data_IF_965710427228
#
_entry.id   IF_965710427228
#
_cell.length_a   1.000
_cell.length_b   1.000
_cell.length_c   1.000
_cell.angle_alpha   90.00
_cell.angle_beta   90.00
_cell.angle_gamma   90.00
#
_symmetry.space_group_name_H-M   'P 1'
#
loop_
_entity.id
_entity.type
_entity.pdbx_description
1 polymer ?
#
# COMPACT_ATOMS: atom_id res chain seq x y z
N UNK A 1 35.12 -38.95 -17.80
CA UNK A 1 36.72 -38.96 -16.90
C UNK A 1 36.96 -38.60 -16.73
N UNK A 2 36.95 -38.66 -15.05
CA UNK A 2 37.96 -38.16 -14.09
C UNK A 2 39.33 -37.17 -14.09
N UNK A 3 39.11 -36.36 -14.66
CA UNK A 3 40.55 -35.61 -14.92
C UNK A 3 41.21 -35.51 -13.26
N UNK A 4 42.26 -36.31 -13.53
CA UNK A 4 42.85 -35.97 -12.15
C UNK A 4 43.59 -34.92 -11.81
N UNK A 5 43.07 -33.88 -10.87
CA UNK A 5 43.81 -32.94 -10.25
C UNK A 5 45.34 -33.37 -9.68
N UNK A 6 46.24 -32.56 -10.42
CA UNK A 6 47.78 -32.16 -10.23
C UNK A 6 47.47 -31.79 -8.77
N UNK A 7 47.85 -32.25 -7.89
CA UNK A 7 48.17 -31.91 -5.93
C UNK A 7 49.07 -30.80 -6.00
N UNK A 8 48.31 -29.55 -5.67
CA UNK A 8 49.30 -28.56 -5.00
C UNK A 8 48.45 -27.35 -4.26
N UNK A 9 47.31 -27.44 -4.81
CA UNK A 9 46.64 -26.26 -4.07
C UNK A 9 44.77 -26.55 -4.41
N UNK A 10 43.92 -26.53 -3.18
CA UNK A 10 42.36 -26.87 -3.54
C UNK A 10 42.27 -25.41 -3.85
N UNK A 11 41.21 -25.65 -5.14
CA UNK A 11 40.69 -25.23 -6.11
C UNK A 11 39.87 -24.01 -4.89
N UNK A 12 39.27 -22.32 -4.53
CA UNK A 12 38.52 -21.32 -4.14
C UNK A 12 37.24 -22.18 -3.99
N UNK A 13 37.17 -22.34 -4.98
CA UNK A 13 35.63 -22.62 -5.90
C UNK A 13 35.12 -23.77 -5.87
N UNK A 14 34.36 -24.26 -4.53
CA UNK A 14 33.95 -25.69 -4.68
C UNK A 14 33.23 -25.95 -5.55
N UNK A 15 32.47 -27.27 -5.64
CA UNK A 15 30.99 -27.50 -6.72
C UNK A 15 29.85 -26.77 -5.85
N UNK A 16 30.16 -27.03 -4.69
CA UNK A 16 28.90 -26.09 -3.86
C UNK A 16 28.55 -24.93 -3.98
N UNK A 17 29.94 -24.11 -4.42
CA UNK A 17 30.16 -22.62 -4.35
C UNK A 17 29.82 -22.11 -5.69
N UNK A 18 30.16 -22.98 -6.57
CA UNK A 18 29.67 -22.72 -8.18
C UNK A 18 27.60 -22.63 -8.08
N UNK A 19 27.34 -23.67 -7.94
CA UNK A 19 25.57 -24.27 -7.32
C UNK A 19 24.98 -23.09 -6.93
N UNK A 20 25.71 -22.42 -5.71
CA UNK A 20 25.55 -21.01 -4.71
C UNK A 20 25.97 -19.91 -5.80
N UNK A 21 26.39 -20.00 -6.65
CA UNK A 21 26.97 -18.72 -7.59
C UNK A 21 25.62 -19.12 -8.40
N UNK A 22 25.38 -19.75 -9.34
CA UNK A 22 24.63 -19.55 -10.39
C UNK A 22 22.72 -19.28 -9.65
N UNK A 23 22.83 -19.61 -8.77
CA UNK A 23 21.60 -19.45 -8.24
C UNK A 23 21.23 -18.12 -7.65
N UNK A 24 22.14 -17.23 -7.38
CA UNK A 24 22.62 -15.71 -6.96
C UNK A 24 22.28 -15.13 -8.17
N UNK A 25 22.98 -15.43 -8.90
CA UNK A 25 22.97 -15.03 -10.24
C UNK A 25 21.61 -15.15 -11.28
N UNK A 26 21.03 -15.90 -11.14
CA UNK A 26 19.38 -16.50 -10.97
C UNK A 26 17.92 -15.31 -10.41
N UNK A 27 18.71 -15.51 -9.04
CA UNK A 27 17.95 -14.84 -8.55
C UNK A 27 17.77 -12.98 -8.70
N UNK A 28 18.34 -12.50 -9.38
CA UNK A 28 18.41 -10.85 -9.74
C UNK A 28 20.06 -10.46 -9.04
N UNK A 29 20.99 -11.00 -8.82
CA UNK A 29 22.48 -10.51 -8.46
C UNK A 29 23.25 -10.08 -9.27
N UNK A 30 23.92 -9.17 -9.75
CA UNK A 30 24.50 -9.25 -10.74
C UNK A 30 25.88 -10.21 -10.16
N UNK A 31 26.84 -10.67 -11.51
CA UNK A 31 27.91 -11.52 -11.31
C UNK A 31 28.88 -10.88 -10.11
N UNK A 32 29.01 -9.91 -10.46
CA UNK A 32 29.58 -9.01 -8.98
C UNK A 32 29.21 -9.18 -7.96
N UNK A 33 27.69 -8.63 -7.48
CA UNK A 33 27.56 -8.96 -6.18
C UNK A 33 27.09 -10.14 -5.39
N UNK A 34 26.99 -12.08 -6.51
CA UNK A 34 26.82 -12.71 -6.41
C UNK A 34 28.29 -13.46 -6.06
N UNK A 35 29.28 -13.02 -6.56
CA UNK A 35 30.84 -13.56 -6.10
C UNK A 35 31.23 -12.73 -4.89
N UNK A 36 30.92 -11.45 -4.50
CA UNK A 36 30.72 -10.82 -2.86
C UNK A 36 30.12 -11.70 -2.05
N UNK A 37 29.02 -11.71 -2.24
CA UNK A 37 28.25 -12.69 -1.73
C UNK A 37 28.89 -13.58 -1.59
N UNK A 38 29.37 -14.90 -1.92
CA UNK A 38 30.27 -16.05 -1.44
C UNK A 38 31.67 -15.99 -1.20
N UNK A 39 31.97 -14.39 -0.66
CA UNK A 39 33.22 -14.34 -0.94
C UNK A 39 34.52 -14.77 -1.45
N UNK A 40 34.26 -14.58 -2.86
CA UNK A 40 34.94 -15.26 -3.75
C UNK A 40 35.07 -13.90 -5.00
N UNK A 41 36.49 -14.02 -5.60
CA UNK A 41 36.77 -12.40 -6.28
C UNK A 41 36.99 -12.75 -7.66
N UNK A 42 36.04 -11.83 -8.44
CA UNK A 42 35.07 -11.62 -10.16
C UNK A 42 36.34 -12.36 -10.16
N UNK A 43 37.51 -11.94 -10.35
CA UNK A 43 39.01 -13.04 -11.09
C UNK A 43 38.83 -14.16 -10.89
N UNK A 44 38.66 -14.97 -9.51
CA UNK A 44 38.59 -16.36 -9.57
C UNK A 44 37.82 -17.13 -10.54
N UNK A 45 35.86 -16.47 -10.17
CA UNK A 45 34.88 -16.74 -11.15
C UNK A 45 35.41 -16.85 -12.84
N UNK A 46 35.72 -15.68 -13.27
CA UNK A 46 36.33 -15.94 -14.60
C UNK A 46 37.41 -16.72 -15.07
N UNK A 47 38.24 -16.85 -13.88
CA UNK A 47 39.38 -17.62 -14.07
C UNK A 47 38.58 -19.40 -14.54
N UNK A 48 37.48 -19.80 -13.61
CA UNK A 48 36.98 -21.00 -13.24
C UNK A 48 36.61 -21.37 -14.73
N UNK A 49 35.40 -20.09 -14.77
CA UNK A 49 34.64 -20.29 -16.53
C UNK A 49 36.06 -20.69 -17.28
N UNK A 50 36.67 -20.34 -17.71
CA UNK A 50 37.94 -20.73 -18.51
C UNK A 50 38.38 -22.09 -18.47
N UNK A 51 38.20 -22.47 -17.24
CA UNK A 51 38.88 -24.06 -17.38
C UNK A 51 37.84 -24.93 -17.20
N UNK A 52 36.73 -24.48 -16.68
CA UNK A 52 35.23 -25.61 -16.65
C UNK A 52 34.17 -25.59 -17.52
N UNK A 53 34.12 -25.54 -18.78
CA UNK A 53 32.74 -25.62 -19.49
C UNK A 53 31.72 -25.58 -19.56
N UNK A 54 31.69 -26.82 -18.51
CA UNK A 54 30.01 -26.65 -18.19
C UNK A 54 29.56 -25.88 -17.29
N UNK A 55 30.68 -25.14 -16.16
CA UNK A 55 30.37 -24.69 -14.88
C UNK A 55 30.27 -22.99 -15.94
N UNK A 56 30.69 -22.70 -17.34
CA UNK A 56 30.44 -21.23 -17.98
C UNK A 56 29.15 -21.94 -18.63
N UNK A 57 28.54 -22.67 -18.86
CA UNK A 57 27.07 -22.90 -19.82
C UNK A 57 26.01 -22.82 -18.60
N UNK A 58 26.60 -23.47 -17.46
CA UNK A 58 25.55 -23.34 -16.29
C UNK A 58 25.15 -21.75 -16.16
N UNK A 59 26.47 -21.43 -15.64
CA UNK A 59 26.61 -19.24 -15.59
C UNK A 59 25.44 -19.20 -16.65
N UNK A 60 25.75 -19.22 -17.90
CA UNK A 60 25.39 -18.55 -19.17
C UNK A 60 23.93 -18.56 -18.92
N UNK A 61 23.46 -20.09 -18.94
CA UNK A 61 22.34 -20.45 -18.53
C UNK A 61 21.29 -19.38 -17.51
N UNK A 62 22.01 -19.37 -16.10
CA UNK A 62 21.63 -18.46 -15.20
C UNK A 62 21.90 -16.88 -15.65
N UNK A 63 22.46 -16.56 -15.89
CA UNK A 63 22.27 -15.00 -16.71
C UNK A 63 21.74 -15.10 -17.77
N UNK A 64 20.92 -15.86 -18.72
CA UNK A 64 19.91 -15.58 -19.41
C UNK A 64 18.73 -16.05 -18.77
N UNK A 65 18.55 -16.33 -17.37
CA UNK A 65 17.21 -16.33 -16.84
C UNK A 65 16.82 -15.24 -16.50
N UNK A 66 15.53 -14.41 -16.80
CA UNK A 66 15.10 -13.34 -16.72
C UNK A 66 14.96 -13.59 -15.34
N UNK A 67 15.27 -12.32 -14.55
CA UNK A 67 15.16 -11.76 -13.07
C UNK A 67 13.94 -11.93 -12.69
N UNK A 68 13.59 -12.28 -11.58
CA UNK A 68 12.44 -12.23 -10.74
C UNK A 68 11.71 -10.97 -10.68
N UNK A 69 10.65 -10.68 -11.24
CA UNK A 69 9.89 -9.26 -12.04
C UNK A 69 9.63 -8.58 -10.40
N UNK A 70 9.57 -9.29 -9.46
CA UNK A 70 8.49 -9.06 -8.11
C UNK A 70 10.10 -8.77 -7.38
N UNK A 71 11.52 -9.06 -7.29
CA UNK A 71 12.67 -8.69 -6.33
C UNK A 71 13.34 -7.69 -7.38
N UNK A 72 13.08 -7.27 -8.50
CA UNK A 72 13.72 -5.98 -9.14
C UNK A 72 12.52 -4.67 -8.61
N UNK A 73 11.47 -5.31 -8.62
CA UNK A 73 10.39 -4.02 -8.38
C UNK A 73 10.97 -3.56 -6.66
N UNK A 74 11.27 -5.01 -5.77
CA UNK A 74 11.03 -4.35 -4.22
C UNK A 74 12.47 -3.53 -4.49
N UNK A 75 13.18 -4.08 -5.11
CA UNK A 75 14.61 -2.96 -4.97
C UNK A 75 14.58 -1.85 -5.25
N UNK A 76 14.10 -1.59 -6.45
CA UNK A 76 13.51 -0.42 -7.41
C UNK A 76 12.65 0.56 -6.13
N UNK A 77 11.80 0.13 -5.27
CA UNK A 77 11.34 0.44 -4.44
C UNK A 77 12.05 1.26 -2.90
N UNK A 78 13.11 0.77 -3.48
CA UNK A 78 13.90 1.18 -1.75
C UNK A 78 14.20 2.70 -2.13
N UNK A 79 14.45 2.43 -3.23
CA UNK A 79 15.26 3.79 -3.37
C UNK A 79 14.32 4.66 -4.79
N UNK A 80 12.94 4.65 -5.28
CA UNK A 80 12.28 4.88 -5.67
C UNK A 80 10.64 5.10 -5.66
N UNK A 81 10.49 6.10 -5.11
CA UNK A 81 9.18 6.42 -4.42
C UNK A 81 8.19 6.03 -5.41
N UNK A 82 8.05 5.90 -6.79
CA UNK A 82 7.36 5.28 -7.76
C UNK A 82 6.77 4.08 -7.44
N UNK A 83 8.33 3.11 -7.57
CA UNK A 83 8.07 1.60 -7.70
C UNK A 83 7.68 1.12 -5.94
N UNK A 84 7.76 2.20 -4.96
CA UNK A 84 7.21 2.01 -3.64
C UNK A 84 5.41 2.19 -3.75
N UNK A 85 4.75 3.21 -4.56
CA UNK A 85 3.89 3.34 -4.46
C UNK A 85 2.79 2.33 -5.59
N UNK A 86 3.79 1.68 -6.15
CA UNK A 86 2.80 0.99 -7.44
C UNK A 86 2.77 -0.11 -6.88
N UNK A 87 4.19 -0.97 -6.07
CA UNK A 87 3.75 -2.04 -4.92
C UNK A 87 2.87 -1.94 -4.00
N UNK A 88 2.46 -0.81 -3.21
CA UNK A 88 1.60 -0.51 -2.17
C UNK A 88 0.25 -0.76 -2.85
N UNK A 89 0.03 -0.18 -4.05
CA UNK A 89 -1.45 -0.44 -4.46
C UNK A 89 -1.69 -1.54 -5.22
N UNK A 90 -1.03 -2.46 -5.20
CA UNK A 90 -0.58 -4.00 -5.78
C UNK A 90 -0.86 -4.39 -4.87
N UNK A 91 -0.21 -4.55 -3.30
CA UNK A 91 -0.21 -5.51 -2.53
C UNK A 91 -1.19 -4.40 -0.88
N UNK A 92 -1.32 -3.89 -1.06
CA UNK A 92 -2.70 -3.21 -0.34
C UNK A 92 -3.83 -1.79 -1.00
N UNK A 93 -4.66 -2.61 -1.86
CA UNK A 93 -5.39 -2.24 -2.87
C UNK A 93 -6.08 -1.37 -1.96
N UNK A 94 -6.83 -1.59 -0.74
CA UNK A 94 -7.85 -1.09 -0.15
C UNK A 94 -7.12 0.82 0.63
N UNK A 95 -6.46 0.76 0.90
CA UNK A 95 -5.32 1.36 1.50
C UNK A 95 -4.88 2.68 0.58
N UNK A 96 -4.10 1.96 -0.77
CA UNK A 96 -3.45 2.65 -1.76
C UNK A 96 -3.39 2.82 -2.76
N UNK A 97 -4.88 1.92 -3.27
CA UNK A 97 -5.36 2.30 -4.62
C UNK A 97 -5.97 3.71 -4.82
N UNK A 98 -5.72 4.09 -6.14
CA UNK A 98 -6.62 5.15 -7.07
C UNK A 98 -7.93 4.32 -6.65
N UNK A 99 -8.88 5.38 -5.07
CA UNK A 99 -10.49 5.38 -5.35
C UNK A 99 -11.00 6.02 -6.37
N UNK A 100 -12.10 5.07 -7.04
CA UNK A 100 -12.71 5.66 -8.25
C UNK A 100 -13.80 6.82 -7.62
N UNK A 101 -13.79 7.86 -8.30
CA UNK A 101 -14.07 8.98 -8.10
C UNK A 101 -15.92 9.11 -7.57
N UNK A 102 -16.35 7.92 -8.23
CA UNK A 102 -17.80 7.60 -7.70
C UNK A 102 -17.93 6.95 -6.61
N UNK A 103 -17.11 6.99 -5.42
CA UNK A 103 -17.36 6.25 -4.07
C UNK A 103 -17.12 7.45 -3.09
N UNK A 104 -18.10 7.95 -2.52
CA UNK A 104 -18.48 8.71 -1.63
C UNK A 104 -17.28 8.18 -0.40
N UNK A 105 -16.02 9.58 0.12
CA UNK A 105 -15.52 9.25 1.10
C UNK A 105 -16.25 8.71 2.55
N UNK A 106 -15.96 8.04 3.64
CA UNK A 106 -16.41 7.51 4.64
C UNK A 106 -16.94 8.96 5.45
N UNK A 107 -15.82 10.16 5.64
CA UNK A 107 -15.97 11.71 5.98
C UNK A 107 -17.10 12.10 5.24
N UNK A 108 -17.17 11.91 3.61
CA UNK A 108 -18.57 12.51 3.26
C UNK A 108 -20.04 12.00 3.74
N UNK A 109 -20.08 10.47 3.92
CA UNK A 109 -21.08 9.70 4.43
C UNK A 109 -21.50 10.13 5.82
N UNK A 110 -20.25 10.70 6.70
CA UNK A 110 -20.58 10.82 7.68
C UNK A 110 -21.27 11.91 8.08
N UNK A 111 -20.26 12.87 7.44
CA UNK A 111 -20.87 14.41 6.96
C UNK A 111 -22.36 14.65 6.38
N UNK A 112 -22.64 13.68 5.54
CA UNK A 112 -24.34 13.49 5.51
C UNK A 112 -25.30 13.15 5.99
N UNK A 113 -24.49 12.34 7.02
CA UNK A 113 -25.42 11.24 8.29
C UNK A 113 -25.80 12.48 9.29
N UNK A 114 -24.59 13.53 9.28
CA UNK A 114 -24.48 14.26 10.48
C UNK A 114 -25.38 15.93 10.26
N UNK A 115 -25.16 15.82 8.74
CA UNK A 115 -26.21 16.73 8.38
C UNK A 115 -27.38 16.36 8.17
N UNK A 116 -28.14 15.47 8.23
CA UNK A 116 -29.69 14.68 8.29
C UNK A 116 -30.00 15.23 9.84
N UNK A 117 -29.15 14.51 10.75
CA UNK A 117 -29.56 14.44 12.04
C UNK A 117 -29.53 15.83 12.67
N UNK A 118 -28.71 16.94 12.51
CA UNK A 118 -29.21 18.23 12.29
C UNK A 118 -30.38 18.85 11.96
N UNK A 119 -30.55 18.46 10.81
CA UNK A 119 -31.55 19.27 10.52
C UNK A 119 -33.28 18.70 10.81
N UNK A 120 -32.95 17.33 11.78
CA UNK A 120 -33.93 16.19 12.22
C UNK A 120 -34.06 17.01 13.93
N UNK A 121 -33.07 17.67 14.77
CA UNK A 121 -32.91 17.89 15.43
C UNK A 121 -33.51 19.62 15.79
N UNK A 122 -33.13 20.46 14.53
CA UNK A 122 -33.72 21.44 14.30
C UNK A 122 -35.69 21.73 14.03
N UNK A 123 -35.91 20.83 13.91
CA UNK A 123 -37.72 20.31 14.04
C UNK A 123 -38.08 19.91 15.23
N UNK A 124 -37.32 19.68 15.52
CA UNK A 124 -37.91 18.65 17.12
C UNK A 124 -37.78 19.50 18.50
N UNK A 125 -38.83 20.08 19.65
CA UNK A 125 -38.86 20.31 20.73
C UNK A 125 -37.89 20.13 21.34
N UNK A 126 -37.28 21.56 22.53
CA UNK A 126 -35.92 20.96 23.12
C UNK A 126 -35.72 20.00 24.16
N UNK A 127 -36.87 20.03 24.84
CA UNK A 127 -37.26 18.92 25.78
C UNK A 127 -37.39 17.67 24.84
N UNK A 128 -37.42 17.46 23.77
CA UNK A 128 -37.73 15.97 23.07
C UNK A 128 -36.42 15.72 22.59
N UNK A 129 -35.54 16.74 21.93
CA UNK A 129 -34.58 16.57 21.85
C UNK A 129 -33.03 15.55 22.77
N UNK A 130 -33.30 15.77 23.84
CA UNK A 130 -32.51 14.59 24.90
C UNK A 130 -32.81 13.81 24.61
N UNK A 131 -34.37 13.08 24.81
CA UNK A 131 -34.85 11.66 24.81
C UNK A 131 -34.32 11.23 23.52
N UNK A 132 -34.89 11.86 21.79
CA UNK A 132 -34.71 11.31 20.76
C UNK A 132 -33.27 11.16 19.80
N UNK A 133 -32.34 12.10 20.47
CA UNK A 133 -31.02 12.03 19.98
C UNK A 133 -30.30 10.64 20.39
N UNK A 134 -30.11 9.61 21.40
CA UNK A 134 -29.80 8.64 21.28
C UNK A 134 -30.25 7.33 20.40
N UNK A 135 -31.21 7.93 19.86
CA UNK A 135 -31.96 6.77 19.28
C UNK A 135 -31.80 7.05 17.85
N UNK A 136 -31.75 8.20 17.72
CA UNK A 136 -30.98 8.71 16.40
C UNK A 136 -29.91 8.27 16.06
N UNK A 137 -28.44 8.50 16.86
CA UNK A 137 -27.49 8.47 16.72
C UNK A 137 -27.40 6.63 16.90
N UNK A 138 -28.02 6.22 17.13
CA UNK A 138 -27.80 4.40 16.98
C UNK A 138 -27.96 4.21 16.33
N UNK A 139 -29.43 4.79 15.80
CA UNK A 139 -29.35 4.25 14.17
C UNK A 139 -28.76 4.67 12.88
N UNK A 140 -28.30 5.87 12.81
CA UNK A 140 -26.65 6.47 12.23
C UNK A 140 -25.50 5.13 12.58
N UNK A 141 -25.32 5.27 13.51
CA UNK A 141 -24.44 4.46 13.63
C UNK A 141 -24.66 3.05 13.23
N UNK A 142 -25.82 2.52 13.03
CA UNK A 142 -25.34 1.04 12.78
C UNK A 142 -26.26 1.23 10.89
N UNK A 143 -26.53 2.00 10.53
CA UNK A 143 -26.28 2.87 9.07
C UNK A 143 -25.12 2.39 8.67
N UNK A 144 -24.09 3.00 9.48
CA UNK A 144 -22.57 3.53 9.07
C UNK A 144 -21.95 1.84 8.92
N UNK A 145 -22.19 1.02 10.45
CA UNK A 145 -21.36 -0.12 10.22
C UNK A 145 -22.26 -0.86 8.75
N UNK A 146 -23.20 -0.78 8.91
CA UNK A 146 -23.91 -1.62 7.29
C UNK A 146 -23.12 -1.48 6.73
N UNK A 147 -22.91 -0.07 5.98
CA UNK A 147 -22.66 0.43 4.69
C UNK A 147 -21.05 0.48 4.62
N UNK A 148 -20.18 0.34 5.95
CA UNK A 148 -18.93 0.28 6.05
C UNK A 148 -18.46 -0.59 7.54
N UNK A 149 -18.58 -1.98 7.32
CA UNK A 149 -17.91 -3.02 7.93
C UNK A 149 -16.58 -3.28 8.49
N UNK A 150 -15.79 -2.71 7.50
CA UNK A 150 -14.38 -2.37 7.79
C UNK A 150 -13.82 -1.29 8.35
N UNK A 151 -14.81 -0.51 8.50
CA UNK A 151 -14.13 0.70 9.53
C UNK A 151 -14.83 0.74 10.73
N UNK A 152 -13.66 1.25 11.80
CA UNK A 152 -13.79 1.32 12.98
C UNK A 152 -14.64 2.61 13.31
N UNK A 153 -15.22 2.52 14.74
CA UNK A 153 -15.09 3.85 15.24
C UNK A 153 -14.03 4.85 15.17
N UNK A 154 -14.11 5.63 14.05
CA UNK A 154 -13.30 6.85 14.20
C UNK A 154 -12.48 6.65 12.36
N UNK A 155 -13.32 6.05 12.23
CA UNK A 155 -12.68 5.93 10.60
C UNK A 155 -10.85 5.20 10.46
N UNK A 156 -10.70 4.35 11.20
CA UNK A 156 -9.31 3.51 11.17
C UNK A 156 -9.94 1.92 11.18
N UNK A 157 -9.50 1.31 9.97
CA UNK A 157 -9.41 0.35 9.51
C UNK A 157 -9.77 -0.94 10.67
N UNK A 158 -10.96 -1.37 11.20
CA UNK A 158 -10.61 -2.21 11.69
C UNK A 158 -10.60 -3.40 11.14
N UNK A 159 -9.25 -3.71 12.12
CA UNK A 159 -9.35 -5.37 11.64
C UNK A 159 -10.64 -6.44 11.28
N UNK A 160 -10.88 -7.32 9.90
CA UNK A 160 -11.38 -8.04 9.15
C UNK A 160 -12.10 -8.90 10.21
N UNK A 161 -13.30 -8.00 10.83
CA UNK A 161 -14.23 -8.98 12.07
C UNK A 161 -14.74 -10.32 11.04
N UNK A 162 -14.29 -11.36 10.73
CA UNK A 162 -15.24 -12.81 10.47
C UNK A 162 -16.41 -12.41 11.02
N UNK A 163 -17.15 -12.94 10.61
CA UNK A 163 -18.94 -12.75 10.52
C UNK A 163 -19.23 -13.49 12.14
N UNK A 164 -19.58 -12.63 12.98
CA UNK A 164 -19.60 -13.56 14.13
C UNK A 164 -21.11 -14.42 14.16
N UNK A 165 -21.32 -15.67 13.78
CA UNK A 165 -22.11 -16.19 14.11
C UNK A 165 -22.20 -15.91 15.53
N UNK A 166 -23.92 -16.05 15.91
CA UNK A 166 -23.82 -16.26 17.48
C UNK A 166 -24.20 -17.27 17.99
N UNK A 167 -23.93 -18.20 17.48
CA UNK A 167 -23.61 -19.54 17.56
C UNK A 167 -22.04 -19.86 17.96
N UNK A 168 -21.05 -19.46 17.59
CA UNK A 168 -20.09 -19.20 16.96
C UNK A 168 -18.77 -19.18 18.36
N UNK A 169 -19.34 -17.96 19.14
CA UNK A 169 -18.13 -17.57 20.45
C UNK A 169 -18.88 -18.08 21.66
N UNK A 170 -19.79 -18.14 21.80
CA UNK A 170 -20.45 -18.86 23.22
C UNK A 170 -20.05 -20.27 23.08
N UNK A 171 -20.15 -20.75 22.06
CA UNK A 171 -19.91 -22.40 22.11
C UNK A 171 -18.39 -22.64 22.16
N UNK A 172 -17.90 -21.38 21.70
CA UNK A 172 -16.28 -21.43 21.49
C UNK A 172 -15.29 -21.30 22.61
N UNK A 173 -15.72 -20.29 23.45
CA UNK A 173 -15.56 -19.55 24.70
C UNK A 173 -15.54 -20.81 25.52
N UNK A 174 -17.09 -21.75 25.65
CA UNK A 174 -17.39 -22.48 26.65
C UNK A 174 -16.38 -24.16 26.22
N UNK A 175 -16.05 -24.59 25.00
CA UNK A 175 -15.44 -25.73 24.55
C UNK A 175 -13.97 -24.90 25.28
N UNK A 176 -12.82 -24.11 25.15
CA UNK A 176 -12.01 -23.90 24.94
C UNK A 176 -11.74 -23.45 26.65
N UNK A 177 -12.71 -23.70 27.49
CA UNK A 177 -12.75 -23.31 28.86
C UNK A 177 -12.98 -24.56 29.94
N UNK A 178 -14.23 -25.61 29.13
CA UNK A 178 -14.65 -26.76 29.58
C UNK A 178 -14.49 -28.17 28.89
N UNK A 179 -13.69 -28.06 27.92
CA UNK A 179 -12.79 -29.30 27.26
C UNK A 179 -11.70 -30.16 28.90
N UNK A 180 -11.95 -30.71 29.15
CA UNK A 180 -10.57 -31.71 30.20
C UNK A 180 -9.87 -32.27 28.95
N UNK A 181 -8.81 -31.74 28.88
CA UNK A 181 -8.11 -32.23 27.55
C UNK A 181 -7.92 -31.69 26.29
N UNK A 182 -7.43 -30.16 26.64
CA UNK A 182 -6.98 -29.44 25.72
C UNK A 182 -5.42 -29.91 25.43
N UNK A 183 -4.86 -30.60 24.32
CA UNK A 183 -3.54 -30.71 23.89
C UNK A 183 -2.75 -29.80 24.24
N UNK A 184 -1.58 -29.77 24.76
CA UNK A 184 -0.58 -28.56 25.25
C UNK A 184 0.19 -28.54 23.50
N UNK A 185 -0.49 -28.41 22.89
CA UNK A 185 0.12 -27.87 21.31
C UNK A 185 0.75 -26.29 21.20
N UNK A 186 0.41 -25.99 21.98
CA UNK A 186 1.41 -24.11 22.03
C UNK A 186 2.72 -24.80 22.13
N UNK A 187 3.49 -24.17 21.15
CA UNK A 187 4.70 -24.51 21.63
C UNK A 187 5.29 -23.76 22.72
N UNK A 188 6.13 -23.71 23.70
CA UNK A 188 7.03 -23.09 24.71
C UNK A 188 7.03 -22.07 24.41
N UNK A 189 7.36 -21.24 22.83
CA UNK A 189 7.78 -20.22 22.48
C UNK A 189 6.44 -19.44 22.49
N UNK A 190 5.59 -19.57 21.82
CA UNK A 190 3.92 -19.09 21.40
C UNK A 190 3.42 -18.60 23.32
N UNK A 191 3.64 -19.30 24.18
CA UNK A 191 3.06 -19.30 25.60
C UNK A 191 4.12 -18.15 25.95
N UNK A 192 5.49 -18.32 25.55
CA UNK A 192 6.59 -17.11 26.22
C UNK A 192 6.39 -15.76 25.46
N UNK A 193 5.61 -16.11 24.16
CA UNK A 193 5.11 -14.81 23.38
C UNK A 193 3.82 -14.27 24.01
N UNK A 194 2.59 -15.19 24.44
CA UNK A 194 1.79 -14.43 25.20
C UNK A 194 1.96 -13.72 26.66
N UNK A 195 2.93 -14.03 27.15
CA UNK A 195 3.39 -13.87 28.76
C UNK A 195 4.36 -12.63 28.09
N UNK A 196 4.67 -12.43 27.10
CA UNK A 196 5.64 -11.04 26.87
C UNK A 196 4.68 -9.88 26.77
N UNK A 197 3.97 -10.42 26.03
CA UNK A 197 2.88 -9.17 25.50
C UNK A 197 2.27 -8.94 26.93
N UNK A 198 1.32 -9.71 27.89
CA UNK A 198 1.06 -9.64 28.31
C UNK A 198 2.00 -8.34 29.44
N UNK A 199 3.39 -8.55 30.09
CA UNK A 199 4.14 -8.22 30.58
C UNK A 199 4.28 -6.68 29.76
N UNK A 200 4.31 -6.47 28.48
CA UNK A 200 4.47 -5.69 27.91
C UNK A 200 3.44 -4.40 28.16
N UNK A 201 2.12 -4.73 27.78
CA UNK A 201 1.22 -4.01 28.37
C UNK A 201 0.80 -3.54 29.57
N UNK A 202 1.34 -4.85 30.97
CA UNK A 202 1.14 -3.77 32.40
C UNK A 202 2.37 -2.76 32.58
N UNK A 203 3.66 -3.16 31.90
CA UNK A 203 4.52 -1.87 31.79
C UNK A 203 4.01 -0.30 30.79
N UNK A 204 3.40 -0.66 29.85
CA UNK A 204 2.87 0.39 29.20
C UNK A 204 1.62 1.28 29.85
N UNK A 205 0.85 0.51 31.17
CA UNK A 205 -0.36 1.00 31.61
C UNK A 205 0.73 1.83 32.85
N UNK A 206 1.84 1.09 33.11
CA UNK A 206 2.42 1.67 34.72
C UNK A 206 3.08 2.77 34.23
N UNK A 207 3.71 2.73 32.89
CA UNK A 207 4.04 4.46 31.91
C UNK A 207 3.32 5.49 31.81
N UNK A 208 1.78 5.31 31.38
CA UNK A 208 0.66 5.81 31.69
C UNK A 208 0.42 6.83 33.04
N UNK A 209 0.35 5.68 33.88
CA UNK A 209 -0.21 6.17 35.46
C UNK A 209 1.19 7.15 35.61
N UNK A 210 2.26 6.93 34.97
CA UNK A 210 3.04 7.70 35.77
C UNK A 210 3.25 9.54 34.61
N UNK A 211 2.73 8.70 33.46
CA UNK A 211 2.58 10.30 32.62
C UNK A 211 1.47 11.31 33.15
N UNK A 212 0.28 10.79 33.57
CA UNK A 212 -0.66 11.28 34.79
C UNK A 212 -0.16 11.95 35.96
N UNK A 213 0.49 11.04 36.56
CA UNK A 213 0.94 11.52 37.85
C UNK A 213 1.78 12.91 37.57
N UNK A 214 2.56 13.41 36.40
CA UNK A 214 3.37 14.41 36.38
C UNK A 214 2.68 15.37 35.57
N UNK A 215 1.65 15.36 34.66
CA UNK A 215 0.81 15.93 34.23
C UNK A 215 0.15 16.74 35.54
N UNK A 216 -0.28 16.08 36.50
CA UNK A 216 -1.24 16.36 37.69
C UNK A 216 -0.22 17.62 38.47
N UNK A 217 0.99 17.17 38.57
CA UNK A 217 2.35 18.06 39.59
C UNK A 217 2.31 19.49 38.51
N UNK A 218 2.48 18.97 37.67
CA UNK A 218 2.55 20.23 36.77
C UNK A 218 1.40 21.22 36.77
N UNK A 219 0.14 20.76 36.54
CA UNK A 219 -1.06 21.74 37.17
C UNK A 219 -0.45 22.51 38.61
N UNK A 220 -0.50 21.68 39.22
CA UNK A 220 -0.39 22.33 40.41
C UNK A 220 0.73 23.24 41.19
N UNK A 221 1.75 22.78 40.08
CA UNK A 221 2.74 23.73 40.17
C UNK A 221 2.15 25.61 39.40
N UNK A 222 1.68 25.28 38.39
CA UNK A 222 0.96 26.33 37.92
C UNK A 222 -0.08 27.03 38.62
N UNK A 223 -0.79 26.36 39.32
CA UNK A 223 -1.80 26.89 40.38
C UNK A 223 -1.10 27.88 41.26
N UNK A 224 0.45 27.53 41.60
CA UNK A 224 0.98 28.34 42.56
C UNK A 224 1.53 29.48 41.83
N UNK A 225 1.57 29.70 40.70
CA UNK A 225 2.52 30.77 39.61
C UNK A 225 1.05 31.62 38.67
N UNK A 226 0.00 31.72 39.86
CA UNK A 226 -1.16 33.16 39.26
C UNK A 226 -0.75 33.85 40.20
N UNK A 227 -0.09 34.87 40.17
CA UNK A 227 -0.42 36.37 41.07
C UNK A 227 -1.53 36.49 41.20
N UNK A 228 -1.72 36.65 42.59
CA UNK A 228 -3.52 37.08 42.77
C UNK A 228 -3.43 38.88 42.15
N UNK A 229 -4.06 38.79 41.27
CA UNK A 229 -4.85 39.81 40.67
C UNK A 229 -5.92 40.24 41.99
N UNK A 230 -5.33 41.02 42.85
CA UNK A 230 -5.79 41.73 43.54
C UNK A 230 -6.89 42.61 43.47
N UNK A 231 -8.05 42.78 43.19
CA UNK A 231 -9.48 43.33 42.10
C UNK A 231 -8.74 45.00 43.06
N UNK A 232 -8.72 45.63 42.33
CA UNK A 232 -8.47 47.56 42.48
C UNK A 232 -9.66 48.10 42.37
N UNK A 233 -10.50 48.11 42.74
CA UNK A 233 -11.94 48.66 42.51
C UNK A 233 -12.28 49.85 42.72
N UNK A 234 -10.84 50.70 42.42
CA UNK A 234 -10.87 52.23 41.62
C UNK A 234 -10.05 52.72 40.75
N UNK A 235 -10.14 52.56 39.73
CA UNK A 235 -9.72 53.91 39.08
C UNK A 235 -10.54 54.27 37.62
N UNK A 236 -11.15 55.18 37.69
CA UNK A 236 -11.79 55.84 37.14
C UNK A 236 -11.66 55.98 35.94
N UNK A 237 -12.05 56.58 34.79
CA UNK A 237 -12.13 56.76 32.97
C UNK A 237 -10.80 57.97 33.08
N UNK A 238 -9.90 57.78 32.60
CA UNK A 238 -8.87 58.66 31.68
C UNK A 238 -7.95 58.15 30.77
N UNK A 239 -8.45 59.23 29.89
CA UNK A 239 -8.28 59.09 28.20
C UNK A 239 -6.79 59.52 28.72
N UNK A 240 -5.81 58.97 27.99
CA UNK A 240 -4.15 59.49 27.91
C UNK A 240 -4.07 58.71 26.39
N UNK A 241 -4.39 59.70 25.70
CA UNK A 241 -3.49 60.03 24.23
C UNK A 241 -1.93 59.90 24.51
N UNK A 242 -1.32 59.52 23.46
CA UNK A 242 0.46 59.43 23.63
C UNK A 242 1.19 58.09 23.98
N UNK A 243 1.27 57.56 22.73
CA UNK A 243 2.31 56.63 23.12
C UNK A 243 3.87 57.10 22.12
N UNK A 244 4.76 57.67 22.68
CA UNK A 244 6.36 57.94 21.85
C UNK A 244 6.63 56.79 21.51
N UNK A 245 7.44 56.16 20.45
CA UNK A 245 8.41 55.40 19.57
C UNK A 245 9.50 55.08 20.56
N UNK A 246 9.50 53.78 20.98
CA UNK A 246 10.70 53.45 21.24
C UNK A 246 11.19 52.47 21.05
N UNK A 247 12.02 52.07 20.06
CA UNK A 247 13.03 51.15 18.75
C UNK A 247 13.73 50.48 19.96
N UNK A 248 13.37 49.17 19.92
CA UNK A 248 13.97 47.90 20.70
C UNK A 248 14.44 46.66 19.39
N UNK A 249 15.97 47.01 19.05
CA UNK A 249 16.10 45.72 18.06
C UNK A 249 16.44 44.42 18.08
N UNK A 250 15.50 43.64 17.57
CA UNK A 250 15.71 42.25 17.87
C UNK A 250 16.55 42.24 16.19
N UNK A 251 17.11 40.91 16.36
CA UNK A 251 18.38 40.65 15.72
C UNK A 251 17.63 40.46 14.08
N UNK A 252 18.16 40.67 13.01
CA UNK A 252 17.57 40.29 11.39
C UNK A 252 17.95 39.06 11.20
N UNK A 253 16.58 38.42 11.05
CA UNK A 253 16.65 37.15 9.73
C UNK A 253 16.64 37.99 8.87
N UNK A 254 16.98 37.62 7.46
CA UNK A 254 16.89 37.73 6.29
C UNK A 254 15.41 37.03 6.07
N UNK A 255 14.60 38.19 5.46
CA UNK A 255 13.53 37.56 5.32
C UNK A 255 14.05 37.97 3.08
N UNK A 256 13.73 36.93 2.62
CA UNK A 256 13.50 38.11 1.36
C UNK A 256 12.27 38.44 0.94
N UNK A 257 12.53 39.32 -0.21
CA UNK A 257 11.12 40.70 -0.77
C UNK A 257 10.46 39.80 -0.89
N UNK A 258 9.64 39.80 -0.79
CA UNK A 258 7.86 40.18 -0.94
C UNK A 258 7.74 39.65 -2.93
N UNK A 259 7.37 39.03 -3.44
CA UNK A 259 6.88 39.03 -4.91
C UNK A 259 6.14 39.94 -4.71
N UNK A 260 5.52 40.69 -5.91
CA UNK A 260 4.42 41.59 -6.09
C UNK A 260 3.42 40.64 -6.22
N UNK A 261 2.28 40.92 -4.89
CA UNK A 261 1.09 40.30 -5.35
C UNK A 261 0.28 40.41 -6.36
N UNK A 262 0.19 39.32 -6.77
CA UNK A 262 -0.77 39.55 -8.14
C UNK A 262 -2.44 39.55 -7.53
N UNK A 263 -3.33 40.63 -8.49
CA UNK A 263 -4.62 40.55 -7.53
C UNK A 263 -5.38 39.07 -7.59
N UNK A 264 -5.34 38.79 -7.01
CA UNK A 264 -6.36 37.15 -6.79
C UNK A 264 -8.07 37.19 -7.29
N UNK A 265 -8.00 36.66 -8.33
CA UNK A 265 -8.99 36.73 -9.20
C UNK A 265 -10.14 36.71 -7.89
N UNK A 266 -11.02 37.49 -8.54
CA UNK A 266 -12.32 37.17 -7.26
C UNK A 266 -13.39 36.19 -6.99
N UNK A 267 -13.86 35.38 -6.10
CA UNK A 267 -14.76 34.59 -6.18
C UNK A 267 -15.70 33.87 -7.38
N UNK A 268 -16.04 35.31 -8.11
CA UNK A 268 -16.89 35.44 -9.20
C UNK A 268 -15.81 35.15 -10.66
N UNK A 269 -14.85 35.77 -10.87
CA UNK A 269 -13.86 34.84 -11.82
C UNK A 269 -13.44 33.76 -11.94
N UNK A 270 -13.55 32.64 -10.71
CA UNK A 270 -13.39 31.50 -10.45
C UNK A 270 -14.58 30.51 -11.01
N UNK A 271 -15.73 31.11 -11.26
CA UNK A 271 -17.32 30.52 -11.05
C UNK A 271 -17.53 30.85 -12.70
N UNK A 272 -17.47 31.56 -13.61
CA UNK A 272 -17.00 32.04 -14.78
C UNK A 272 -16.38 31.44 -15.59
N UNK A 273 -15.11 30.65 -14.93
CA UNK A 273 -14.30 30.34 -15.74
C UNK A 273 -14.77 28.46 -15.91
N UNK A 274 -15.38 28.35 -14.66
CA UNK A 274 -15.14 26.96 -14.18
C UNK A 274 -16.59 26.55 -15.15
N UNK A 275 -17.68 27.63 -15.54
CA UNK A 275 -18.76 27.27 -16.18
C UNK A 275 -18.11 27.51 -17.74
N UNK A 276 -17.19 28.00 -18.17
CA UNK A 276 -16.55 27.76 -19.84
C UNK A 276 -16.47 26.42 -20.31
N UNK A 277 -15.77 25.94 -18.99
CA UNK A 277 -15.13 24.85 -19.26
C UNK A 277 -16.36 23.25 -19.72
N UNK A 278 -17.33 23.53 -19.34
CA UNK A 278 -17.90 22.43 -19.12
C UNK A 278 -19.07 22.35 -20.41
N UNK A 279 -19.00 23.16 -21.40
CA UNK A 279 -19.19 23.39 -22.77
C UNK A 279 -18.47 22.67 -23.77
N UNK A 280 -16.91 22.96 -23.63
CA UNK A 280 -16.21 22.26 -25.02
C UNK A 280 -15.67 20.91 -25.11
N UNK A 281 -16.23 19.86 -24.41
CA UNK A 281 -15.36 18.62 -24.84
C UNK A 281 -16.43 17.63 -25.15
N UNK A 282 -17.84 17.89 -25.81
CA UNK A 282 -18.48 16.78 -26.08
C UNK A 282 -18.32 16.91 -27.73
N UNK A 283 -17.32 15.93 -28.43
CA UNK A 283 -17.18 15.76 -30.14
C UNK A 283 -18.59 15.31 -30.68
N UNK A 284 -18.72 15.69 -31.74
CA UNK A 284 -20.14 15.36 -32.55
C UNK A 284 -20.08 13.80 -32.95
N UNK A 285 -21.15 12.95 -32.54
CA UNK A 285 -21.34 11.58 -33.13
C UNK A 285 -20.97 11.35 -34.13
N UNK A 286 -20.20 10.80 -34.93
CA UNK A 286 -20.18 10.84 -36.21
C UNK A 286 -21.05 9.93 -36.78
N UNK A 287 -21.85 10.01 -37.36
CA UNK A 287 -23.01 9.59 -38.75
C UNK A 287 -22.15 8.96 -39.81
N UNK A 288 -22.55 8.17 -40.32
CA UNK A 288 -22.52 7.48 -41.65
C UNK A 288 -21.80 6.06 -41.61
N UNK A 289 -22.33 4.89 -42.54
CA UNK A 289 -23.20 4.57 -43.05
C UNK A 289 -23.31 3.19 -43.32
N UNK A 290 -23.98 2.36 -43.56
CA UNK A 290 -24.59 1.47 -44.22
C UNK A 290 -25.75 0.84 -44.60
N UNK A 291 -26.57 1.14 -45.49
CA UNK A 291 -27.87 0.13 -45.97
C UNK A 291 -28.22 -0.99 -45.90
N UNK A 292 -29.21 -1.28 -45.62
CA UNK A 292 -29.95 -2.66 -45.97
C UNK A 292 -31.61 -2.12 -45.86
N UNK A 293 -32.34 -2.46 -47.15
CA UNK A 293 -33.69 -2.84 -47.59
C UNK A 293 -34.88 -2.13 -46.46
N UNK A 294 -35.74 -2.31 -47.34
CA UNK A 294 -36.96 -2.05 -46.48
C UNK A 294 -37.88 -3.48 -46.50
N UNK A 295 -38.70 -3.44 -45.40
CA UNK A 295 -39.84 -4.74 -45.55
C UNK A 295 -40.17 -5.28 -44.68
N UNK A 296 -40.98 -5.36 -43.49
CA UNK A 296 -42.22 -5.17 -42.85
C UNK A 296 -42.98 -4.37 -41.91
N UNK A 297 -43.82 -4.29 -42.38
CA UNK A 297 -45.02 -3.93 -41.14
C UNK A 297 -45.21 -5.20 -40.50
N UNK A 298 -45.55 -5.19 -39.03
CA UNK A 298 -46.88 -5.98 -38.14
C UNK A 298 -46.40 -5.57 -36.75
N UNK A 299 -47.54 -5.06 -36.34
CA UNK A 299 -48.23 -5.19 -35.25
C UNK A 299 -47.38 -5.23 -33.48
N UNK A 300 -47.39 -4.25 -32.91
CA UNK A 300 -48.07 -4.49 -31.39
C UNK A 300 -48.08 -5.74 -30.57
N UNK A 301 -47.70 -5.11 -29.34
CA UNK A 301 -48.31 -5.92 -28.18
C UNK A 301 -47.53 -6.54 -27.58
N UNK A 302 -47.47 -6.21 -26.09
CA UNK A 302 -46.42 -5.95 -24.98
C UNK A 302 -46.44 -7.61 -24.43
N UNK A 303 -45.27 -8.04 -23.29
CA UNK A 303 -45.51 -8.84 -22.52
C UNK A 303 -44.58 -8.97 -21.46
N UNK A 304 -44.41 -8.49 -20.33
CA UNK A 304 -43.76 -8.77 -18.93
C UNK A 304 -43.66 -10.12 -19.12
N UNK A 305 -42.24 -10.28 -18.83
CA UNK A 305 -41.50 -12.05 -18.84
C UNK A 305 -40.52 -11.79 -17.40
N UNK A 306 -40.96 -12.42 -16.68
CA UNK A 306 -39.85 -12.80 -15.64
C UNK A 306 -38.32 -13.23 -16.24
N UNK A 307 -37.39 -13.19 -15.92
CA UNK A 307 -36.18 -14.15 -15.95
C UNK A 307 -36.16 -15.62 -15.68
N UNK A 308 -36.50 -16.38 -16.10
CA UNK A 308 -35.96 -17.81 -15.98
C UNK A 308 -34.88 -17.96 -15.79
N UNK A 309 -34.39 -18.92 -14.37
CA UNK A 309 -33.15 -19.31 -13.81
C UNK A 309 -32.50 -20.63 -14.63
N UNK A 310 -31.67 -21.16 -15.87
CA UNK A 310 -31.46 -21.92 -16.61
C UNK A 310 -30.38 -23.06 -15.46
N UNK A 311 -30.94 -24.19 -15.10
CA UNK A 311 -30.33 -25.16 -14.29
C UNK A 311 -28.47 -25.03 -15.38
N UNK A 312 -27.37 -24.70 -14.47
CA UNK A 312 -26.30 -25.73 -14.69
C UNK A 312 -26.60 -27.08 -15.29
N UNK A 313 -25.78 -27.66 -16.88
CA UNK A 313 -25.41 -28.39 -17.00
C UNK A 313 -24.01 -29.10 -16.42
N UNK A 314 -24.18 -30.29 -16.35
CA UNK A 314 -22.89 -31.17 -15.53
C UNK A 314 -21.25 -30.85 -16.94
N UNK A 315 -20.54 -31.07 -15.78
CA UNK A 315 -19.06 -30.97 -16.26
C UNK A 315 -18.74 -32.34 -17.31
N UNK A 316 -17.63 -31.92 -18.01
CA UNK A 316 -17.07 -32.51 -19.01
C UNK A 316 -15.82 -33.74 -18.28
N UNK A 317 -16.05 -34.81 -18.71
CA UNK A 317 -15.30 -36.27 -18.94
C UNK A 317 -13.62 -35.77 -18.41
N UNK A 318 -12.83 -35.79 -17.54
CA UNK A 318 -11.79 -35.85 -17.30
C UNK A 318 -10.89 -37.43 -17.75
N UNK A 319 -10.45 -37.27 -19.03
CA UNK A 319 -9.55 -38.61 -19.60
C UNK A 319 -8.11 -38.22 -18.81
N UNK A 320 -7.31 -39.22 -18.60
CA UNK A 320 -6.24 -38.88 -18.05
C UNK A 320 -5.08 -38.91 -19.34
N UNK A 321 -3.62 -38.31 -18.51
CA UNK A 321 -3.05 -37.81 -19.49
C UNK A 321 -1.97 -38.92 -20.51
N UNK A 322 -1.71 -38.71 -21.66
CA UNK A 322 -0.84 -39.72 -22.57
C UNK A 322 0.27 -39.80 -21.97
N UNK A 323 0.96 -40.69 -22.00
CA UNK A 323 2.88 -40.64 -22.13
C UNK A 323 3.28 -39.94 -22.71
N UNK A 324 4.23 -39.34 -23.29
CA UNK A 324 4.72 -39.19 -24.73
C UNK A 324 6.36 -40.06 -24.95
N UNK A 325 5.73 -41.34 -26.07
CA UNK A 325 6.80 -41.63 -26.34
C UNK A 325 7.91 -41.15 -27.06
N UNK A 326 9.03 -41.62 -26.95
CA UNK A 326 10.19 -41.28 -27.34
C UNK A 326 10.82 -41.05 -29.11
N UNK A 327 10.76 -41.40 -29.66
CA UNK A 327 10.71 -41.15 -31.01
C UNK A 327 11.39 -40.25 -32.13
N UNK A 328 12.47 -39.95 -32.52
CA UNK A 328 13.01 -39.39 -33.79
C UNK A 328 13.80 -38.20 -33.23
N UNK A 329 14.93 -38.76 -32.89
CA UNK A 329 16.28 -37.54 -33.25
C UNK A 329 16.61 -38.04 -34.98
N UNK A 330 16.19 -37.08 -35.27
CA UNK A 330 16.91 -37.11 -36.73
C UNK A 330 17.24 -35.59 -37.21
N UNK A 331 18.93 -35.38 -37.23
CA UNK A 331 18.98 -34.32 -38.27
C UNK A 331 19.12 -32.94 -38.38
N UNK A 332 19.34 -32.28 -37.77
CA UNK A 332 19.80 -30.77 -38.05
C UNK A 332 21.33 -30.04 -37.86
N UNK A 333 21.74 -30.56 -39.15
CA UNK A 333 23.14 -30.56 -39.42
C UNK A 333 23.44 -28.42 -40.39
N UNK A 334 23.89 -28.01 -40.08
CA UNK A 334 24.34 -27.10 -40.79
C UNK A 334 23.93 -25.38 -40.57
N UNK A 335 25.26 -24.73 -40.43
CA UNK A 335 25.58 -23.20 -40.74
C UNK A 335 25.32 -22.22 -39.81
N UNK A 336 25.38 -21.94 -39.14
CA UNK A 336 26.14 -20.14 -38.52
C UNK A 336 27.12 -20.26 -39.06
N UNK A 337 27.65 -19.50 -39.83
CA UNK A 337 28.75 -18.58 -40.29
C UNK A 337 28.38 -17.05 -39.77
N UNK A 338 29.47 -16.86 -38.84
CA UNK A 338 29.16 -15.49 -37.94
C UNK A 338 30.45 -15.13 -38.50
N UNK A 339 30.72 -13.66 -39.09
CA UNK A 339 32.25 -13.39 -39.54
C UNK A 339 33.03 -12.43 -38.39
N UNK A 340 34.46 -12.99 -39.23
CA UNK A 340 35.27 -12.27 -38.16
C UNK A 340 35.08 -11.03 -38.53
N UNK A 341 34.95 -9.76 -37.28
CA UNK A 341 35.48 -8.60 -37.55
C UNK A 341 36.49 -7.96 -37.28
N UNK A 342 37.40 -8.11 -38.73
CA UNK A 342 38.86 -7.46 -38.53
C UNK A 342 39.06 -5.72 -37.41
N UNK A 343 39.69 -6.27 -36.22
CA UNK A 343 39.99 -5.11 -35.70
C UNK A 343 41.06 -4.31 -36.73
N UNK A 344 40.30 -2.70 -36.49
CA UNK A 344 41.64 -1.71 -37.12
C UNK A 344 42.22 -1.24 -36.17
N UNK A 345 43.50 -1.05 -36.24
CA UNK A 345 44.53 -0.54 -35.52
C UNK A 345 44.02 0.98 -34.85
N UNK A 346 44.29 1.94 -33.77
CA UNK A 346 44.18 3.03 -33.94
C UNK A 346 45.46 3.97 -33.65
N UNK A 347 45.61 5.36 -34.23
CA UNK A 347 46.86 5.61 -35.19
C UNK A 347 47.02 6.40 -33.51
N UNK A 348 48.64 6.56 -33.15
CA UNK A 348 48.93 7.33 -32.32
C UNK A 348 48.98 9.30 -32.74
N UNK A 349 49.01 10.04 -31.74
CA UNK A 349 49.37 11.08 -32.47
C UNK A 349 51.24 11.61 -32.57
N UNK A 350 51.06 12.46 -33.49
CA UNK A 350 52.42 13.15 -33.66
C UNK A 350 52.92 13.99 -32.41
N UNK A 351 54.35 13.61 -32.45
CA UNK A 351 54.99 15.00 -31.52
C UNK A 351 55.24 16.20 -31.55
#
# INVERSE_FOLDING_TARGET
MKRQYIRGRNRVLTPELRVKLCQLVRESSTLVEAAEAIGVSLRTVQRERKYDEDFDHELLLALSAPPDPLKLMQAAARTHWRAAAWLLERTRPEQYARRPTNMAHAGQVNHAVNAVMEAVLQLLPPAEQERLFPFIDAACQRALDCCFPNLGPWGHPRSPKLPQTPLGNHLRWKLLTQAPGVPAFLNDEDRKLAETFIKQDEADAERAEGFIQRAKEGVQRAEGFIPSVEDNPDDDATVIEDAPAAQAAAPRCMVPPAAPSDPSPSREDLYELALAEVDADFPPACGERTACAPGKEHCLEGKLASPCIEPRRAAPSTSPPQEPQPEDQEHFVAKNAFGDKMSTPKPHPPA
#
